data_IF_308192097298
#
_entry.id   IF_308192097298
#
_cell.length_a   1.000
_cell.length_b   1.000
_cell.length_c   1.000
_cell.angle_alpha   90.00
_cell.angle_beta   90.00
_cell.angle_gamma   90.00
#
_symmetry.space_group_name_H-M   'P 1'
#
loop_
_entity.id
_entity.type
_entity.pdbx_description
1 polymer ?
#
# COMPACT_ATOMS: atom_id res chain seq x y z
N UNK A 1 13.90 -4.48 18.13
CA UNK A 1 14.27 -4.00 16.77
C UNK A 1 14.74 -2.79 16.80
N UNK A 2 16.10 -2.77 16.25
CA UNK A 2 17.01 -1.81 16.11
C UNK A 2 16.74 -0.98 14.26
N UNK A 3 16.83 0.13 14.03
CA UNK A 3 17.23 0.47 12.38
C UNK A 3 16.13 -0.04 11.95
N UNK A 4 14.59 0.73 12.47
CA UNK A 4 13.77 0.26 11.49
C UNK A 4 13.31 1.94 11.21
N UNK A 5 13.09 1.73 9.44
CA UNK A 5 12.39 3.64 9.00
C UNK A 5 11.33 3.45 8.04
N UNK A 6 11.22 4.43 7.70
CA UNK A 6 10.30 4.28 6.57
C UNK A 6 10.61 5.31 5.59
N UNK A 7 10.99 4.70 4.17
CA UNK A 7 11.47 5.54 2.70
C UNK A 7 10.54 5.55 1.85
N UNK A 8 10.38 6.63 0.75
CA UNK A 8 9.75 6.82 -0.54
C UNK A 8 10.82 6.48 -1.20
N UNK A 9 10.07 5.12 -2.05
CA UNK A 9 10.70 4.44 -3.20
C UNK A 9 10.83 5.40 -4.54
N UNK A 10 11.58 5.98 -5.00
CA UNK A 10 11.82 6.88 -6.16
C UNK A 10 11.98 5.81 -7.27
N UNK A 11 13.14 4.67 -7.18
CA UNK A 11 13.32 3.54 -8.22
C UNK A 11 12.92 2.26 -7.27
N UNK A 12 12.12 1.40 -7.16
CA UNK A 12 11.60 0.10 -7.18
C UNK A 12 13.02 -1.02 -7.44
N UNK A 13 13.29 -0.56 -8.56
CA UNK A 13 14.66 -1.34 -8.84
C UNK A 13 16.16 -1.43 -8.51
N UNK A 14 16.41 -0.27 -7.03
CA UNK A 14 17.27 0.09 -7.26
C UNK A 14 17.19 -1.15 -5.57
N UNK A 15 16.02 -1.83 -4.85
CA UNK A 15 15.98 -2.50 -3.70
C UNK A 15 15.88 -3.80 -3.91
N UNK A 16 16.56 -4.43 -3.31
CA UNK A 16 16.27 -6.15 -3.38
C UNK A 16 14.72 -6.36 -2.47
N UNK A 17 13.79 -7.10 -3.73
CA UNK A 17 12.58 -7.44 -3.01
C UNK A 17 11.94 -8.31 -3.40
N UNK A 18 12.79 -9.69 -3.78
CA UNK A 18 12.42 -10.99 -4.07
C UNK A 18 12.49 -11.72 -2.74
N UNK A 19 12.51 -11.78 -1.72
CA UNK A 19 12.35 -12.23 -0.74
C UNK A 19 10.74 -12.16 -0.48
N UNK A 20 10.42 -10.35 -0.43
CA UNK A 20 8.73 -10.16 -0.20
C UNK A 20 7.98 -11.21 -0.63
N UNK A 21 8.60 -10.94 -2.50
CA UNK A 21 7.85 -11.76 -3.80
C UNK A 21 7.24 -12.60 -2.91
N UNK A 22 8.55 -13.84 -2.87
CA UNK A 22 8.70 -15.32 -2.21
C UNK A 22 7.82 -15.38 -1.26
N UNK A 23 7.79 -14.60 -0.34
CA UNK A 23 7.08 -14.98 1.35
C UNK A 23 5.22 -14.38 0.39
N UNK A 24 5.44 -13.41 -0.20
CA UNK A 24 3.62 -13.43 -0.50
C UNK A 24 2.98 -13.97 -0.94
N UNK A 25 4.13 -14.68 -2.13
CA UNK A 25 3.62 -16.20 -3.28
C UNK A 25 3.32 -17.16 -2.47
N UNK A 26 4.02 -17.78 -1.44
CA UNK A 26 3.94 -19.00 -0.67
C UNK A 26 2.36 -18.56 0.17
N UNK A 27 2.34 -17.27 0.42
CA UNK A 27 0.50 -16.82 0.76
C UNK A 27 -0.68 -16.69 -0.25
N UNK A 28 -0.12 -17.20 -1.28
CA UNK A 28 -1.25 -17.27 -2.48
C UNK A 28 -1.08 -15.70 -3.08
N UNK A 29 -0.42 -14.52 -2.26
CA UNK A 29 -0.58 -13.05 -2.87
C UNK A 29 0.36 -12.98 -4.24
N UNK A 30 -0.02 -12.93 -5.34
CA UNK A 30 1.15 -12.85 -6.44
C UNK A 30 0.66 -11.09 -7.20
N UNK A 31 0.59 -10.06 -6.11
CA UNK A 31 0.54 -8.96 -6.62
C UNK A 31 1.68 -8.15 -6.26
N UNK A 32 2.77 -8.87 -5.37
CA UNK A 32 3.83 -8.54 -5.38
C UNK A 32 5.01 -8.54 -6.73
N UNK A 33 4.77 -9.70 -7.54
CA UNK A 33 5.19 -9.65 -8.80
C UNK A 33 4.75 -8.86 -9.91
N UNK A 34 3.56 -8.72 -9.92
CA UNK A 34 2.51 -7.76 -10.69
C UNK A 34 3.17 -6.28 -10.27
N UNK A 35 3.49 -5.73 -9.10
CA UNK A 35 4.41 -4.37 -8.93
C UNK A 35 5.64 -4.19 -9.27
N UNK A 36 6.35 -5.34 -9.51
CA UNK A 36 7.53 -5.74 -10.05
C UNK A 36 7.41 -5.85 -12.22
N UNK A 37 6.83 -6.32 -12.04
CA UNK A 37 6.41 -6.46 -13.78
C UNK A 37 5.70 -5.09 -14.59
N UNK A 38 4.76 -3.83 -13.48
CA UNK A 38 4.29 -3.51 -14.08
C UNK A 38 5.43 -2.30 -13.90
N UNK A 39 6.25 -2.37 -12.94
CA UNK A 39 7.58 -1.00 -12.53
C UNK A 39 8.51 -1.10 -14.06
N UNK A 40 9.15 -2.38 -13.84
CA UNK A 40 9.96 -2.73 -15.04
C UNK A 40 9.75 -2.47 -16.35
N UNK A 41 8.11 -2.63 -17.01
CA UNK A 41 7.35 -2.20 -17.97
C UNK A 41 7.20 -1.08 -18.19
N UNK A 42 7.54 -0.15 -16.69
CA UNK A 42 6.81 1.43 -16.87
C UNK A 42 5.13 1.65 -17.20
N UNK A 43 4.25 0.45 -16.55
CA UNK A 43 2.89 0.64 -16.64
C UNK A 43 2.30 1.38 -14.90
N UNK A 44 3.39 1.17 -14.58
CA UNK A 44 2.45 1.81 -12.89
C UNK A 44 4.24 2.21 -12.50
N UNK A 45 4.58 3.21 -12.54
CA UNK A 45 5.85 3.73 -11.12
C UNK A 45 5.93 4.33 -10.18
N UNK A 46 4.29 4.39 -10.05
CA UNK A 46 3.71 5.68 -8.64
C UNK A 46 4.17 6.85 -8.63
N UNK A 47 4.04 7.67 -10.01
CA UNK A 47 4.52 9.29 -10.03
C UNK A 47 3.70 10.02 -10.50
N UNK A 48 2.46 9.85 -10.76
CA UNK A 48 1.37 10.84 -10.96
C UNK A 48 1.32 11.66 -9.95
N UNK A 49 0.91 13.12 -10.10
CA UNK A 49 0.49 13.93 -8.52
C UNK A 49 -0.27 12.79 -7.88
N UNK A 50 0.19 13.46 -6.04
CA UNK A 50 -0.31 12.32 -5.18
C UNK A 50 -0.44 11.19 -4.77
N UNK A 51 0.32 10.24 -5.99
CA UNK A 51 0.80 8.67 -6.21
C UNK A 51 2.25 8.61 -5.26
N UNK A 52 2.29 7.56 -4.69
CA UNK A 52 3.51 7.32 -4.25
C UNK A 52 3.48 5.83 -3.58
N UNK A 53 5.02 5.38 -3.50
CA UNK A 53 4.96 3.99 -3.09
C UNK A 53 6.46 4.52 -2.41
N UNK A 54 6.35 3.76 -0.68
CA UNK A 54 6.74 3.35 0.52
C UNK A 54 7.41 2.35 0.93
N UNK A 55 8.83 2.41 1.02
CA UNK A 55 8.97 0.44 2.01
C UNK A 55 8.99 1.33 3.54
N UNK A 56 9.34 -0.16 4.37
CA UNK A 56 9.51 -0.30 5.86
C UNK A 56 11.14 -1.02 5.32
N UNK A 57 12.07 -0.19 6.43
CA UNK A 57 13.16 -0.60 6.00
C UNK A 57 14.05 -1.51 7.79
N UNK A 58 14.36 -2.69 7.77
CA UNK A 58 15.35 -2.68 8.38
C UNK A 58 16.79 -2.93 8.36
N UNK A 59 17.84 -1.38 8.44
CA UNK A 59 18.78 -1.63 7.98
C UNK A 59 18.89 -1.43 6.41
N UNK A 60 19.05 -2.05 5.76
CA UNK A 60 19.25 -1.86 4.23
C UNK A 60 18.14 -2.77 3.56
N UNK A 61 17.54 -3.93 4.76
CA UNK A 61 16.83 -4.78 4.17
C UNK A 61 15.00 -4.57 4.00
N UNK A 62 14.18 -4.42 2.94
CA UNK A 62 12.94 -3.66 2.61
C UNK A 62 11.88 -4.76 3.35
N UNK A 63 11.73 -4.90 4.37
CA UNK A 63 11.04 -5.34 5.33
C UNK A 63 9.49 -5.56 4.76
N UNK A 64 8.77 -4.52 4.42
CA UNK A 64 7.45 -4.27 3.98
C UNK A 64 7.05 -3.24 3.08
N UNK A 65 6.26 -2.93 2.19
CA UNK A 65 6.09 -2.68 1.30
C UNK A 65 4.36 -1.74 0.58
N UNK A 66 4.21 -0.68 0.06
CA UNK A 66 2.91 -0.05 0.14
C UNK A 66 2.85 0.63 -0.82
N UNK A 67 1.79 0.81 -1.81
CA UNK A 67 1.93 2.41 -2.62
C UNK A 67 0.08 2.32 -2.82
N UNK A 68 0.20 3.68 -3.04
CA UNK A 68 -1.31 4.70 -3.69
C UNK A 68 -0.90 4.78 -4.69
N UNK A 69 -1.97 4.89 -5.70
CA UNK A 69 -2.47 5.25 -7.05
C UNK A 69 -3.54 6.48 -6.86
N UNK A 70 -3.58 7.28 -8.20
CA UNK A 70 -5.20 7.72 -8.67
C UNK A 70 -5.90 6.52 -9.32
N UNK A 71 -6.60 6.78 -8.62
CA UNK A 71 -7.48 5.47 -8.95
C UNK A 71 -7.92 5.43 -10.60
N UNK A 72 -7.40 3.97 -10.55
CA UNK A 72 -7.79 4.02 -12.59
C UNK A 72 -9.09 3.61 -12.79
N UNK A 73 -10.07 3.28 -11.97
CA UNK A 73 -11.42 2.83 -12.30
C UNK A 73 -12.30 4.37 -12.26
N UNK A 74 -11.80 5.09 -11.59
CA UNK A 74 -12.58 6.70 -11.59
C UNK A 74 -12.53 7.73 -12.47
N UNK A 75 -12.56 8.66 -13.10
CA UNK A 75 -12.34 9.80 -13.80
C UNK A 75 -12.03 11.06 -12.83
N UNK A 76 -12.40 10.79 -11.47
CA UNK A 76 -12.20 11.81 -10.07
C UNK A 76 -10.73 11.27 -9.67
N UNK A 77 -9.84 12.38 -10.13
CA UNK A 77 -8.59 12.84 -9.55
C UNK A 77 -8.36 12.94 -7.97
N UNK A 78 -9.40 12.86 -7.51
CA UNK A 78 -9.79 12.79 -5.69
C UNK A 78 -9.79 11.52 -5.21
N UNK A 79 -10.19 10.79 -5.32
CA UNK A 79 -10.05 9.38 -5.31
C UNK A 79 -8.27 8.39 -5.34
N UNK A 80 -7.55 8.29 -3.90
CA UNK A 80 -6.62 7.53 -4.23
C UNK A 80 -6.88 6.06 -3.97
N UNK A 81 -6.50 5.06 -4.45
CA UNK A 81 -6.35 3.59 -4.45
C UNK A 81 -5.06 3.09 -3.87
N UNK A 82 -5.67 2.33 -2.41
CA UNK A 82 -4.29 1.95 -1.89
C UNK A 82 -3.83 0.34 -2.44
N UNK A 83 -2.45 0.26 -2.75
CA UNK A 83 -2.52 -0.65 -3.40
C UNK A 83 -1.05 -1.48 -3.54
N UNK A 84 -0.43 -2.62 -3.42
CA UNK A 84 0.53 -3.67 -3.15
C UNK A 84 0.94 -3.79 -1.62
N UNK A 85 0.57 -3.32 -0.88
CA UNK A 85 0.60 -3.50 0.62
C UNK A 85 1.23 -4.61 0.85
N UNK A 86 2.31 -5.14 1.85
CA UNK A 86 2.54 -6.09 2.53
C UNK A 86 3.76 -6.01 3.07
N UNK A 87 3.75 -6.76 4.61
CA UNK A 87 4.47 -6.76 5.21
C UNK A 87 5.19 -7.97 5.75
N UNK A 88 6.57 -8.32 5.17
CA UNK A 88 7.27 -9.76 5.63
C UNK A 88 6.30 -10.43 6.62
N UNK A 89 6.34 -12.03 6.79
CA UNK A 89 5.60 -12.58 7.82
C UNK A 89 6.06 -12.22 8.88
N UNK A 90 7.48 -12.30 9.28
CA UNK A 90 7.97 -12.43 10.68
C UNK A 90 8.06 -11.25 10.99
N UNK A 91 7.38 -9.79 10.41
CA UNK A 91 7.29 -8.54 10.96
C UNK A 91 5.87 -8.51 11.26
N UNK A 92 5.03 -8.96 10.75
CA UNK A 92 3.25 -8.86 11.23
C UNK A 92 3.70 -8.76 12.97
N UNK A 93 2.42 -8.13 13.45
CA UNK A 93 2.08 -8.01 14.51
C UNK A 93 2.91 -6.95 15.71
N UNK A 94 3.94 -6.19 14.70
CA UNK A 94 4.58 -5.21 15.40
C UNK A 94 4.00 -3.69 15.03
N UNK A 95 3.04 -3.88 14.84
CA UNK A 95 3.03 -2.36 14.73
C UNK A 95 3.36 -1.55 13.03
N UNK A 96 4.22 -2.71 12.28
CA UNK A 96 4.87 -2.00 11.32
C UNK A 96 3.82 -1.72 9.98
N UNK A 97 2.96 -2.38 9.72
CA UNK A 97 1.42 -2.04 9.20
C UNK A 97 1.18 -0.77 9.22
N UNK A 98 0.91 -0.41 10.17
CA UNK A 98 -0.26 0.62 10.77
C UNK A 98 0.78 1.75 10.73
N UNK A 99 2.14 1.91 11.10
CA UNK A 99 2.92 2.57 10.49
C UNK A 99 3.35 3.27 8.99
N UNK A 100 3.24 1.85 8.33
CA UNK A 100 3.20 2.55 6.50
C UNK A 100 1.80 3.18 6.38
N UNK A 101 0.40 2.24 6.69
CA UNK A 101 -0.17 3.07 5.93
C UNK A 101 -0.39 4.34 6.44
N UNK A 102 -0.69 4.62 8.23
CA UNK A 102 -0.79 6.31 8.81
C UNK A 102 0.17 7.02 7.69
N UNK A 103 1.28 6.49 7.24
CA UNK A 103 2.59 7.88 6.47
C UNK A 103 1.59 7.57 5.26
N UNK A 104 1.04 6.55 4.16
CA UNK A 104 1.03 6.85 3.28
C UNK A 104 -0.57 7.20 3.20
N UNK A 105 -1.16 7.57 3.92
CA UNK A 105 -2.70 8.52 4.44
C UNK A 105 -2.42 9.69 5.11
N UNK A 106 -1.46 9.76 5.46
CA UNK A 106 -0.74 11.38 5.61
C UNK A 106 -0.14 12.01 4.64
N UNK A 107 0.02 11.31 3.37
CA UNK A 107 0.32 12.26 1.99
C UNK A 107 -0.59 11.93 1.12
N UNK A 108 -1.29 10.67 1.34
CA UNK A 108 -2.91 11.39 0.63
C UNK A 108 -3.66 12.25 1.13
N UNK A 109 -3.77 12.77 2.28
CA UNK A 109 -4.28 13.88 2.78
C UNK A 109 -4.06 15.36 1.53
N UNK A 110 -3.02 15.05 1.43
CA UNK A 110 -2.96 16.64 0.58
C UNK A 110 -3.17 16.56 -0.78
N UNK A 111 -3.87 15.29 -0.98
CA UNK A 111 -4.33 15.28 -2.57
C UNK A 111 -5.47 14.79 -3.03
N UNK A 112 -5.82 13.84 -2.17
CA UNK A 112 -7.06 12.79 -2.57
C UNK A 112 -8.09 13.30 -1.11
N UNK A 113 -9.48 13.05 -1.36
CA UNK A 113 -10.19 12.80 -0.60
C UNK A 113 -11.17 11.86 0.02
N UNK A 114 -10.62 10.59 -0.85
CA UNK A 114 -10.82 8.98 -0.55
C UNK A 114 -10.15 8.55 -0.56
N UNK A 115 -9.68 7.33 -0.03
CA UNK A 115 -8.58 6.70 -0.46
C UNK A 115 -10.03 4.91 -0.12
N UNK A 116 -9.55 4.56 -1.57
CA UNK A 116 -10.01 2.96 -1.28
C UNK A 116 -9.01 1.88 -1.50
N UNK A 117 -9.44 0.67 -1.32
CA UNK A 117 -8.64 -0.53 -1.42
C UNK A 117 -9.63 -1.40 -1.66
N UNK A 118 -8.89 -2.62 -2.16
CA UNK A 118 -9.36 -4.19 -2.41
C UNK A 118 -8.74 -5.24 -1.63
N UNK A 119 -8.95 -5.97 -0.67
CA UNK A 119 -8.47 -7.12 -0.36
C UNK A 119 -10.05 -8.05 -0.17
N UNK A 120 -10.38 -9.05 -0.12
CA UNK A 120 -10.91 -10.44 0.19
C UNK A 120 -10.01 -11.34 1.48
N UNK A 121 -9.22 -11.32 2.34
CA UNK A 121 -8.84 -11.78 3.03
C UNK A 121 -9.50 -11.12 4.60
N UNK A 122 -9.81 -11.82 5.18
CA UNK A 122 -10.07 -11.97 7.11
C UNK A 122 -8.90 -10.96 7.86
N UNK A 123 -7.34 -11.35 7.62
CA UNK A 123 -6.87 -10.07 7.95
C UNK A 123 -6.55 -9.03 7.30
N UNK A 124 -6.63 -9.04 5.92
CA UNK A 124 -6.75 -7.62 5.70
C UNK A 124 -7.90 -6.64 5.90
N UNK A 125 -9.22 -7.31 6.06
CA UNK A 125 -10.61 -6.64 6.61
C UNK A 125 -10.08 -6.28 7.98
N UNK A 126 -9.61 -6.76 9.08
CA UNK A 126 -9.57 -6.33 10.16
C UNK A 126 -8.70 -5.38 10.00
N UNK A 127 -7.77 -5.47 9.53
CA UNK A 127 -6.23 -4.41 9.34
C UNK A 127 -7.00 -3.09 9.14
N UNK A 128 -7.58 -3.23 7.43
CA UNK A 128 -7.78 -1.90 7.42
C UNK A 128 -9.09 -1.03 7.96
N UNK A 129 -9.93 -1.93 8.44
CA UNK A 129 -11.22 -1.67 9.81
C UNK A 129 -10.37 -1.22 11.11
N UNK A 130 -9.07 -1.56 11.25
CA UNK A 130 -8.63 -1.11 12.59
C UNK A 130 -7.99 0.43 12.57
N UNK A 131 -7.55 0.77 10.76
CA UNK A 131 -6.81 2.10 10.30
C UNK A 131 -7.97 3.02 10.23
N UNK A 132 -9.30 2.80 10.28
CA UNK A 132 -10.37 3.91 10.10
C UNK A 132 -11.34 3.83 8.66
N UNK A 133 -10.73 2.31 7.82
CA UNK A 133 -11.66 2.49 6.49
C UNK A 133 -13.15 1.56 7.18
N UNK A 134 -13.56 2.24 6.13
CA UNK A 134 -15.74 1.46 6.31
C UNK A 134 -15.49 0.68 5.20
N UNK A 135 -16.48 -0.97 5.40
CA UNK A 135 -16.66 -1.69 4.24
C UNK A 135 -17.75 -0.83 3.28
N UNK A 136 -17.70 -1.42 2.26
CA UNK A 136 -18.39 -1.26 0.92
C UNK A 136 -18.10 -0.79 -0.11
N UNK A 137 -19.25 -1.28 -1.59
CA UNK A 137 -19.08 -1.33 -2.64
C UNK A 137 -19.48 -0.16 -3.67
N UNK A 138 -19.21 0.76 -2.73
CA UNK A 138 -19.17 2.35 -3.20
C UNK A 138 -18.68 2.63 -4.60
N UNK A 139 -17.42 2.41 -4.09
CA UNK A 139 -16.35 2.65 -5.65
C UNK A 139 -15.79 1.24 -6.07
N UNK A 140 -16.03 1.42 -7.62
CA UNK A 140 -15.84 0.34 -7.87
C UNK A 140 -14.76 -0.57 -8.47
N UNK A 141 -14.52 -1.79 -8.25
CA UNK A 141 -12.96 -2.47 -7.47
C UNK A 141 -13.03 -2.06 -6.14
N UNK A 142 -13.51 -1.64 -5.30
CA UNK A 142 -13.09 -1.32 -3.89
C UNK A 142 -14.10 -2.50 -2.50
N UNK A 143 -12.95 -3.02 -1.88
CA UNK A 143 -13.94 -3.10 -0.70
C UNK A 143 -14.04 -2.54 0.36
N UNK A 144 -13.16 -1.58 0.74
CA UNK A 144 -13.03 -0.79 1.50
C UNK A 144 -12.84 0.69 1.41
N UNK A 145 -13.03 1.42 2.14
CA UNK A 145 -12.66 2.85 1.77
C UNK A 145 -12.17 3.96 3.02
N UNK A 146 -11.95 5.18 2.99
CA UNK A 146 -11.46 5.56 3.83
C UNK A 146 -11.72 6.92 3.26
N UNK A 147 -13.35 8.10 4.01
CA UNK A 147 -13.03 9.34 3.81
C UNK A 147 -12.04 10.24 4.66
N UNK A 148 -10.54 11.03 4.16
CA UNK A 148 -9.86 11.65 5.02
C UNK A 148 -10.31 13.00 5.53
N UNK A 149 -11.57 13.81 5.22
CA UNK A 149 -12.24 14.75 5.83
C UNK A 149 -12.98 14.85 6.70
N UNK A 150 -13.47 13.56 6.86
CA UNK A 150 -14.77 12.85 8.09
C UNK A 150 -13.45 12.47 8.89
N UNK A 151 -13.56 13.70 10.23
CA UNK A 151 -13.43 12.84 11.38
C UNK A 151 -13.67 11.79 12.27
N UNK A 152 -13.35 11.01 12.75
CA UNK A 152 -13.92 10.12 13.51
C UNK A 152 -14.33 10.43 14.55
#
# INVERSE_FOLDING_TARGET
>A
MKDIHIQQIENLMKYEISHLVQDSKEEGFNFLIKLINEYENKINVFKKTGECLYGIFQGNTLIGIGGLNQDPFTGDNKIGRLRRFYIAKNYRGKGLGRLLLDRIISDAKKYFTIVVLNTDTEQGDKFYTSGGFVKGKQYVGASHYLNLYKRM
#
